data_IF_745829522426
#
_entry.id   IF_745829522426
#
_cell.length_a   1.000
_cell.length_b   1.000
_cell.length_c   1.000
_cell.angle_alpha   90.00
_cell.angle_beta   90.00
_cell.angle_gamma   90.00
#
_symmetry.space_group_name_H-M   'P 1'
#
loop_
_entity.id
_entity.type
_entity.pdbx_description
1 polymer ?
#
# COMPACT_ATOMS: atom_id res chain seq x y z
N UNK A 1 10.78 -32.55 12.42
CA UNK A 1 9.77 -30.70 11.77
C UNK A 1 10.76 -29.63 12.25
N UNK A 2 11.06 -29.16 11.10
CA UNK A 2 12.60 -28.11 11.02
C UNK A 2 11.86 -26.73 11.22
N UNK A 3 11.99 -25.69 12.23
CA UNK A 3 11.54 -25.03 12.42
C UNK A 3 12.65 -23.74 11.59
N UNK A 4 12.10 -23.23 10.44
CA UNK A 4 12.57 -22.48 9.71
C UNK A 4 12.76 -20.44 10.52
N UNK A 5 14.45 -20.74 11.00
CA UNK A 5 14.72 -19.46 11.82
C UNK A 5 14.58 -18.75 11.25
N UNK A 6 13.73 -18.06 11.63
CA UNK A 6 13.62 -16.07 11.29
C UNK A 6 15.44 -15.23 11.75
N UNK A 7 15.72 -15.32 10.85
CA UNK A 7 17.32 -14.32 11.01
C UNK A 7 16.90 -12.83 11.18
N UNK A 8 17.25 -12.37 12.91
CA UNK A 8 16.84 -11.10 12.80
C UNK A 8 18.31 -10.25 12.57
N UNK A 9 18.53 -9.81 11.77
CA UNK A 9 19.98 -8.97 11.50
C UNK A 9 19.21 -7.32 11.17
N UNK A 10 19.62 -6.91 12.10
CA UNK A 10 19.39 -5.35 12.94
C UNK A 10 20.12 -4.67 12.35
N UNK A 11 20.72 -3.83 11.37
CA UNK A 11 21.29 -2.77 11.19
C UNK A 11 23.10 -2.85 9.96
N UNK A 12 22.57 -3.63 8.51
CA UNK A 12 23.20 -3.08 7.47
C UNK A 12 22.91 -3.97 5.85
N UNK A 13 22.33 -2.68 5.22
CA UNK A 13 21.91 -2.53 4.05
C UNK A 13 20.41 -3.66 3.62
N UNK A 14 19.45 -3.19 4.32
CA UNK A 14 18.55 -3.86 3.72
C UNK A 14 17.73 -3.40 2.72
N UNK A 15 18.07 -4.36 1.84
CA UNK A 15 17.13 -4.45 0.51
C UNK A 15 16.15 -3.88 0.10
N UNK A 16 15.18 -2.99 0.33
CA UNK A 16 14.36 -2.83 0.51
C UNK A 16 13.73 -2.71 -1.12
N UNK A 17 12.20 -3.23 -0.69
CA UNK A 17 11.53 -3.16 -2.16
C UNK A 17 10.10 -2.50 -1.75
N UNK A 18 9.97 -0.86 -2.07
CA UNK A 18 8.66 -0.22 -1.64
C UNK A 18 8.26 0.40 -3.34
N UNK A 19 7.31 0.60 -3.23
CA UNK A 19 6.55 1.58 -3.84
C UNK A 19 6.14 2.88 -3.01
N UNK A 20 7.11 4.19 -3.31
CA UNK A 20 6.56 5.58 -2.54
C UNK A 20 5.91 6.24 -3.78
N UNK A 21 4.31 6.45 -3.71
CA UNK A 21 3.38 7.11 -4.28
C UNK A 21 2.90 8.51 -3.73
N UNK A 22 3.58 9.99 -4.33
CA UNK A 22 3.15 10.59 -3.98
C UNK A 22 1.55 11.39 -4.55
N UNK A 23 0.62 11.44 -3.69
CA UNK A 23 -1.09 12.34 -3.81
C UNK A 23 -1.13 13.57 -3.34
N UNK A 24 -2.17 14.11 -4.22
CA UNK A 24 -3.13 15.26 -3.71
C UNK A 24 -3.99 14.83 -3.78
N UNK A 25 -4.75 14.75 -2.52
CA UNK A 25 -6.07 14.28 -2.29
C UNK A 25 -7.24 15.83 -2.62
N UNK A 26 -7.99 15.93 -3.29
CA UNK A 26 -9.25 16.73 -3.11
C UNK A 26 -10.03 16.22 -2.20
N UNK A 27 -9.71 16.56 -0.99
CA UNK A 27 -11.08 16.87 0.13
C UNK A 27 -12.29 17.74 -0.35
N UNK A 28 -13.37 17.02 0.55
CA UNK A 28 -15.00 17.97 0.22
C UNK A 28 -14.81 18.75 0.86
N UNK A 29 -15.33 19.52 0.25
CA UNK A 29 -15.45 21.34 1.29
C UNK A 29 -16.10 20.35 2.81
N UNK A 30 -15.94 21.22 3.63
CA UNK A 30 -15.91 20.99 5.13
C UNK A 30 -15.41 20.04 5.93
N UNK A 31 -14.65 19.10 4.97
CA UNK A 31 -13.70 17.91 5.71
C UNK A 31 -12.95 18.35 6.19
N UNK A 32 -12.31 19.50 5.89
CA UNK A 32 -10.84 20.17 6.08
C UNK A 32 -11.20 20.81 7.38
N UNK A 33 -12.56 21.13 7.89
CA UNK A 33 -12.49 22.14 9.03
C UNK A 33 -12.28 21.35 10.22
N UNK A 34 -12.49 19.98 10.51
CA UNK A 34 -12.03 19.35 11.71
C UNK A 34 -10.90 17.98 11.45
N UNK A 35 -10.07 17.95 12.43
CA UNK A 35 -8.92 16.72 12.73
C UNK A 35 -9.83 15.51 12.64
N UNK A 36 -10.74 14.95 12.99
CA UNK A 36 -11.13 13.65 13.38
C UNK A 36 -12.35 13.48 11.96
N UNK A 37 -12.74 14.58 11.16
CA UNK A 37 -13.77 14.22 9.61
C UNK A 37 -12.45 14.31 8.70
N UNK A 38 -11.09 14.89 8.60
CA UNK A 38 -9.96 14.27 7.82
C UNK A 38 -9.43 13.43 8.08
N UNK A 39 -9.25 12.59 9.55
CA UNK A 39 -8.26 11.51 9.52
C UNK A 39 -9.50 10.61 8.94
N UNK A 40 -10.82 10.67 9.50
CA UNK A 40 -12.33 9.19 8.76
C UNK A 40 -12.01 9.92 7.09
N UNK A 41 -11.81 10.68 6.61
CA UNK A 41 -11.45 10.64 5.11
C UNK A 41 -10.62 10.23 5.12
N UNK A 42 -9.47 10.72 4.95
CA UNK A 42 -8.54 9.64 4.64
C UNK A 42 -7.99 8.37 4.77
N UNK A 43 -8.99 7.77 5.97
CA UNK A 43 -8.68 6.53 6.16
C UNK A 43 -9.33 5.60 5.15
N UNK A 44 -11.18 6.22 4.49
CA UNK A 44 -11.57 5.87 3.45
C UNK A 44 -11.16 5.67 2.17
N UNK A 45 -10.36 7.19 1.97
CA UNK A 45 -9.58 7.48 0.51
C UNK A 45 -8.31 6.47 0.16
N UNK A 46 -8.06 5.92 1.61
CA UNK A 46 -6.72 4.96 1.81
C UNK A 46 -7.67 3.33 1.33
N UNK A 47 -8.44 3.26 1.73
CA UNK A 47 -8.95 2.27 1.35
C UNK A 47 -9.66 1.87 -0.19
N UNK A 48 -10.06 3.44 -0.88
CA UNK A 48 -10.40 3.04 -2.09
C UNK A 48 -8.95 3.33 -2.76
N UNK A 49 -8.01 3.18 -2.46
CA UNK A 49 -6.88 3.17 -3.35
C UNK A 49 -5.88 2.18 -2.94
N UNK A 50 -6.35 1.37 -2.01
CA UNK A 50 -4.95 0.37 -1.36
C UNK A 50 -5.20 -0.77 -3.17
N UNK A 51 -6.31 -0.83 -3.15
CA UNK A 51 -6.21 -1.83 -4.59
C UNK A 51 -5.82 -1.77 -5.58
N UNK A 52 -5.32 -0.17 -6.15
CA UNK A 52 -4.52 0.12 -7.20
C UNK A 52 -3.04 0.36 -6.53
N UNK A 53 -2.64 0.38 -5.34
CA UNK A 53 -1.38 -0.13 -5.15
C UNK A 53 -1.28 -1.28 -5.03
N UNK A 54 -2.37 -2.45 -4.52
CA UNK A 54 -1.69 -4.01 -5.11
C UNK A 54 -1.25 -4.56 -6.52
N UNK A 55 -2.23 -3.83 -7.11
CA UNK A 55 -2.03 -4.11 -8.68
C UNK A 55 -1.08 -2.87 -9.29
N UNK A 56 0.16 -2.70 -8.64
CA UNK A 56 1.64 -2.12 -8.94
C UNK A 56 2.58 -2.61 -9.60
N UNK A 57 2.80 -3.84 -9.19
CA UNK A 57 3.68 -4.66 -9.33
C UNK A 57 3.87 -5.95 -8.91
N UNK A 58 4.67 -7.16 -9.91
CA UNK A 58 4.63 -8.28 -9.37
C UNK A 58 5.78 -8.60 -8.76
N UNK A 59 5.89 -7.92 -7.44
CA UNK A 59 7.50 -8.23 -6.84
C UNK A 59 6.88 -9.54 -5.41
N UNK A 60 7.74 -10.59 -5.00
CA UNK A 60 7.73 -10.94 -4.30
C UNK A 60 7.47 -10.78 -2.87
N UNK A 61 7.25 -11.04 -1.64
CA UNK A 61 6.88 -10.89 -0.27
C UNK A 61 8.33 -10.12 0.23
N UNK A 62 8.01 -9.00 0.69
CA UNK A 62 9.38 -8.16 1.59
C UNK A 62 10.11 -9.09 2.51
N UNK A 63 9.30 -10.31 2.93
CA UNK A 63 9.97 -10.66 4.26
C UNK A 63 10.41 -12.01 3.89
N UNK A 64 9.98 -12.77 2.73
CA UNK A 64 10.39 -14.13 2.59
C UNK A 64 10.23 -14.64 0.76
N UNK A 65 10.45 -13.44 0.18
CA UNK A 65 10.33 -13.30 -1.27
C UNK A 65 9.28 -14.44 -2.14
N UNK A 66 8.15 -15.16 -1.30
CA UNK A 66 7.11 -15.67 -2.17
C UNK A 66 6.78 -14.73 -2.54
N UNK A 67 5.58 -15.31 -3.80
CA UNK A 67 4.49 -14.33 -4.50
C UNK A 67 3.40 -13.45 -3.22
N UNK A 68 3.62 -12.25 -3.86
CA UNK A 68 3.19 -11.71 -2.95
C UNK A 68 1.39 -11.43 -3.36
N UNK A 69 0.63 -11.40 -2.10
CA UNK A 69 -0.85 -11.33 -2.11
C UNK A 69 -1.70 -9.97 -1.66
N UNK A 70 -0.50 -9.43 -0.77
CA UNK A 70 -1.43 -8.45 -0.56
C UNK A 70 -0.12 -7.18 -0.01
N UNK A 71 -0.99 -6.30 -0.11
CA UNK A 71 0.14 -4.93 0.25
C UNK A 71 0.09 -4.37 1.95
N UNK A 72 0.84 -4.08 2.50
CA UNK A 72 1.24 -3.50 3.43
C UNK A 72 1.51 -2.12 2.96
N UNK A 73 0.93 -1.05 3.85
CA UNK A 73 1.22 0.85 3.53
C UNK A 73 1.05 1.75 4.39
N UNK A 74 1.98 2.35 4.41
CA UNK A 74 2.03 3.71 5.31
C UNK A 74 2.06 4.94 4.58
N UNK A 75 1.50 5.89 5.54
CA UNK A 75 0.96 7.16 5.07
C UNK A 75 2.03 8.09 5.99
N UNK A 76 3.18 8.44 5.57
CA UNK A 76 4.14 9.02 6.31
C UNK A 76 3.88 10.64 6.62
N UNK A 77 3.91 11.25 5.47
CA UNK A 77 3.80 12.96 5.72
C UNK A 77 2.16 13.22 5.55
N UNK A 78 1.45 14.17 6.16
CA UNK A 78 0.56 15.01 5.68
C UNK A 78 0.76 16.24 5.74
N UNK A 79 0.80 17.37 5.09
CA UNK A 79 1.07 18.52 5.10
C UNK A 79 0.17 19.55 5.43
N UNK A 80 -0.29 20.33 6.54
CA UNK A 80 -1.09 21.24 6.49
C UNK A 80 -1.43 22.17 5.41
N UNK A 81 -1.65 22.12 4.45
CA UNK A 81 -1.82 23.14 3.14
C UNK A 81 -2.91 23.67 2.48
N UNK A 82 -3.51 24.18 2.20
CA UNK A 82 -4.58 23.76 1.47
C UNK A 82 -5.01 22.98 0.64
N UNK A 83 -4.30 22.29 0.19
CA UNK A 83 -4.32 20.63 -0.59
C UNK A 83 -3.71 19.98 0.56
N UNK A 84 -4.45 18.35 0.79
CA UNK A 84 -3.38 17.71 1.60
C UNK A 84 -2.28 16.80 0.28
N UNK A 85 -1.51 17.07 0.76
CA UNK A 85 -0.04 16.00 0.10
C UNK A 85 0.10 15.22 1.10
N UNK A 86 -0.04 13.75 0.39
CA UNK A 86 0.58 12.32 1.54
C UNK A 86 1.40 11.86 0.50
N UNK A 87 2.20 10.92 0.91
CA UNK A 87 3.17 9.77 0.31
C UNK A 87 2.97 8.81 1.57
N UNK A 88 2.46 8.03 0.43
CA UNK A 88 1.97 6.57 0.57
C UNK A 88 3.54 5.35 0.24
N UNK A 89 3.93 4.59 1.19
CA UNK A 89 5.03 3.79 0.73
C UNK A 89 4.01 2.14 0.89
N UNK A 90 4.03 1.85 -0.06
CA UNK A 90 3.23 0.35 -0.17
C UNK A 90 5.00 -0.46 -0.42
N UNK A 91 4.08 -1.50 0.44
CA UNK A 91 5.09 -2.95 0.66
C UNK A 91 4.49 -4.11 0.06
N UNK A 92 4.83 -4.87 -0.38
CA UNK A 92 4.84 -6.48 -1.03
C UNK A 92 4.39 -7.64 -0.05
N UNK A 93 3.63 -8.35 0.46
CA UNK A 93 3.37 -9.35 1.44
C UNK A 93 2.78 -10.95 0.91
N UNK A 94 3.26 -11.64 1.41
CA UNK A 94 3.00 -12.78 0.92
C UNK A 94 1.52 -13.39 0.87
N UNK A 95 0.64 -13.32 2.54
CA UNK A 95 -0.46 -12.76 2.65
C UNK A 95 -0.65 -12.12 3.61
N UNK A 96 -2.14 -12.02 3.92
CA UNK A 96 -2.76 -11.15 5.17
C UNK A 96 -2.42 -12.74 6.21
N UNK A 97 -2.55 -11.87 7.47
CA UNK A 97 -2.75 -12.84 8.71
C UNK A 97 -1.23 -13.79 8.81
N UNK A 98 -0.43 -13.46 8.36
CA UNK A 98 1.24 -14.49 8.29
C UNK A 98 2.03 -13.65 9.25
N UNK A 99 2.82 -14.61 9.59
CA UNK A 99 4.36 -13.77 10.31
C UNK A 99 4.64 -12.88 9.74
N UNK A 100 5.11 -13.09 7.98
CA UNK A 100 5.69 -12.05 7.46
C UNK A 100 4.67 -10.22 7.49
N UNK A 101 3.47 -10.47 8.00
CA UNK A 101 2.40 -8.99 7.96
C UNK A 101 2.95 -9.06 9.48
N UNK A 102 2.89 -9.39 10.55
CA UNK A 102 3.39 -9.63 11.68
C UNK A 102 4.75 -8.87 11.93
N UNK A 103 5.65 -9.48 10.87
CA UNK A 103 7.26 -8.84 11.21
C UNK A 103 7.10 -7.19 10.75
N UNK A 104 6.02 -7.00 9.42
CA UNK A 104 6.36 -5.70 8.92
C UNK A 104 5.50 -5.27 10.06
N UNK A 105 4.47 -5.04 10.47
CA UNK A 105 3.69 -4.01 11.57
C UNK A 105 4.51 -3.53 12.54
N UNK A 106 5.33 -5.05 13.19
CA UNK A 106 6.46 -4.49 14.02
C UNK A 106 7.70 -3.71 13.66
N UNK A 107 7.96 -3.58 12.30
CA UNK A 107 8.55 -2.98 11.77
C UNK A 107 8.55 -1.49 11.86
N UNK A 108 7.21 -1.31 11.30
CA UNK A 108 6.60 -0.18 10.80
C UNK A 108 6.52 0.41 12.47
N UNK A 109 5.89 0.13 13.12
CA UNK A 109 5.65 0.77 14.76
C UNK A 109 7.05 1.06 15.13
N UNK A 110 8.43 0.30 15.16
CA UNK A 110 9.29 0.95 15.53
C UNK A 110 9.92 2.02 14.58
N UNK A 111 9.61 2.21 13.45
CA UNK A 111 9.98 3.40 12.77
C UNK A 111 9.31 4.83 12.92
N UNK A 112 7.31 4.40 12.93
CA UNK A 112 7.34 5.24 13.51
C UNK A 112 7.43 6.25 15.09
N UNK A 113 7.84 5.35 15.94
CA UNK A 113 8.17 5.93 17.48
C UNK A 113 9.76 6.44 17.09
N UNK A 114 10.55 6.38 16.56
CA UNK A 114 11.49 6.67 16.08
C UNK A 114 12.12 8.35 15.18
N UNK A 115 10.36 8.33 14.36
CA UNK A 115 9.93 9.48 14.19
C UNK A 115 9.53 10.43 14.59
N UNK A 116 8.95 10.25 16.11
CA UNK A 116 7.98 11.43 17.10
C UNK A 116 8.95 12.11 17.89
N UNK A 117 8.79 12.84 18.00
CA UNK A 117 9.89 13.90 19.21
C UNK A 117 9.44 13.18 20.23
N UNK A 118 10.38 13.35 21.60
CA UNK A 118 10.38 12.82 22.47
C UNK A 118 8.96 13.11 23.05
N UNK A 119 8.14 12.34 23.88
CA UNK A 119 6.49 12.38 24.37
C UNK A 119 6.92 14.09 25.45
N UNK A 120 6.34 14.76 24.45
CA UNK A 120 5.75 15.60 25.44
C UNK A 120 3.90 15.61 25.80
N UNK A 121 2.94 14.69 25.89
CA UNK A 121 1.83 14.14 26.38
C UNK A 121 1.98 12.82 26.40
N UNK A 122 1.10 12.94 28.13
CA UNK A 122 1.42 11.75 28.52
C UNK A 122 -0.28 10.67 28.13
N UNK A 123 -0.48 10.70 26.86
CA UNK A 123 -1.19 9.80 25.83
C UNK A 123 -0.55 9.36 25.22
N UNK A 124 -0.62 7.77 24.57
CA UNK A 124 0.11 7.21 23.16
C UNK A 124 -0.59 8.05 22.30
N UNK A 125 -0.13 8.56 21.50
CA UNK A 125 -1.25 8.63 20.29
C UNK A 125 -1.51 7.24 19.93
N UNK A 126 -3.16 8.15 18.95
CA UNK A 126 -4.17 7.14 19.06
C UNK A 126 -3.20 6.22 18.12
N UNK A 127 -3.67 4.98 18.44
CA UNK A 127 -3.10 3.95 17.37
C UNK A 127 -2.44 4.38 15.70
N UNK A 128 -1.63 3.95 15.15
CA UNK A 128 -1.67 4.34 13.53
C UNK A 128 -3.22 3.97 13.21
N UNK A 129 -3.84 4.72 12.76
CA UNK A 129 -5.37 4.43 12.65
C UNK A 129 -5.19 3.16 10.91
N UNK A 130 -6.40 2.49 11.49
CA UNK A 130 -6.33 0.78 11.14
C UNK A 130 -6.30 0.78 9.58
N UNK A 131 -5.66 1.54 9.27
CA UNK A 131 -5.59 1.51 8.11
C UNK A 131 -5.12 0.22 7.01
N UNK A 132 -3.66 -0.75 7.92
CA UNK A 132 -3.76 -1.77 7.38
C UNK A 132 -4.42 -3.23 7.02
N UNK A 133 -5.77 -2.33 7.05
CA UNK A 133 -6.84 -3.48 6.96
C UNK A 133 -6.77 -4.45 5.31
N UNK A 134 -6.24 -5.79 5.53
CA UNK A 134 -6.46 -6.24 4.40
C UNK A 134 -7.74 -5.69 3.76
N UNK A 135 -7.43 -5.79 1.99
CA UNK A 135 -8.22 -5.74 0.97
C UNK A 135 -9.48 -6.41 1.41
N UNK A 136 -10.52 -5.90 1.23
CA UNK A 136 -11.52 -6.26 2.07
C UNK A 136 -12.43 -7.54 1.67
N UNK A 137 -11.97 -8.56 1.35
CA UNK A 137 -12.63 -9.78 1.66
C UNK A 137 -12.35 -10.95 2.84
N UNK A 138 -13.60 -11.14 3.60
CA UNK A 138 -13.21 -11.62 5.29
C UNK A 138 -14.02 -12.96 4.67
N UNK A 139 -13.82 -13.77 3.77
CA UNK A 139 -14.19 -15.36 3.97
C UNK A 139 -13.43 -16.29 3.90
N UNK A 140 -13.47 -17.36 5.16
CA UNK A 140 -12.60 -18.29 5.40
C UNK A 140 -12.68 -19.01 3.77
N UNK A 141 -11.35 -18.73 3.30
CA UNK A 141 -10.87 -19.47 2.12
C UNK A 141 -10.48 -18.51 0.82
N UNK A 142 -10.70 -17.30 1.21
CA UNK A 142 -10.07 -16.13 0.28
C UNK A 142 -8.92 -16.05 -0.13
N UNK A 143 -8.55 -16.57 -0.91
CA UNK A 143 -7.32 -16.23 -1.66
C UNK A 143 -6.97 -14.39 -2.90
N UNK A 144 -6.63 -13.77 -2.13
CA UNK A 144 -6.30 -12.80 -2.52
C UNK A 144 -5.51 -12.65 -4.23
N UNK A 145 -5.61 -11.71 -4.89
CA UNK A 145 -5.31 -12.09 -6.30
C UNK A 145 -3.86 -11.89 -6.55
N UNK A 146 -2.59 -12.49 -6.95
CA UNK A 146 -1.32 -11.82 -6.86
C UNK A 146 -1.18 -10.14 -7.27
N UNK A 147 -0.24 -9.88 -6.23
CA UNK A 147 0.07 -8.28 -6.49
C UNK A 147 0.93 -8.06 -8.26
N UNK A 148 0.36 -7.26 -8.64
CA UNK A 148 0.56 -6.89 -10.13
C UNK A 148 0.18 -7.37 -10.96
N UNK A 149 -1.26 -8.19 -10.82
CA UNK A 149 -2.06 -8.76 -11.50
C UNK A 149 -3.21 -7.53 -12.18
N UNK A 150 -3.74 -8.01 -13.10
CA UNK A 150 -4.69 -7.08 -12.99
C UNK A 150 -5.67 -6.72 -12.59
N UNK A 151 -6.32 -5.56 -12.50
CA UNK A 151 -7.03 -4.74 -11.35
C UNK A 151 -8.15 -4.61 -12.12
N UNK A 152 -8.41 -5.26 -13.20
CA UNK A 152 -10.06 -5.25 -13.73
C UNK A 152 -10.32 -6.73 -13.46
N UNK A 153 -9.73 -7.49 -13.89
CA UNK A 153 -10.13 -9.02 -13.70
C UNK A 153 -9.62 -9.91 -12.81
N UNK A 154 -8.12 -9.41 -12.30
CA UNK A 154 -8.13 -9.93 -11.22
C UNK A 154 -7.25 -11.60 -11.01
N UNK A 155 -6.79 -11.88 -12.52
CA UNK A 155 -6.23 -12.87 -12.55
C UNK A 155 -5.22 -13.16 -12.60
N UNK A 156 -4.35 -14.42 -11.66
CA UNK A 156 -2.75 -14.72 -10.96
C UNK A 156 -2.04 -14.37 -12.43
N UNK A 157 -2.56 -15.18 -13.47
CA UNK A 157 -1.89 -15.01 -14.99
C UNK A 157 -1.26 -14.08 -14.93
N UNK A 158 -1.89 -12.84 -15.03
CA UNK A 158 -2.00 -11.33 -15.88
C UNK A 158 -0.35 -10.91 -14.80
N UNK A 159 -0.33 -11.53 -13.64
CA UNK A 159 0.63 -10.86 -12.72
C UNK A 159 1.90 -11.60 -13.47
N UNK A 160 2.20 -12.57 -13.93
CA UNK A 160 3.61 -12.97 -14.32
C UNK A 160 4.49 -12.05 -15.22
N UNK A 161 5.26 -12.30 -14.75
CA UNK A 161 6.63 -10.98 -15.49
C UNK A 161 6.43 -10.85 -17.10
N UNK A 162 5.96 -12.33 -17.81
CA UNK A 162 6.33 -12.27 -19.67
C UNK A 162 4.51 -12.37 -20.09
N UNK A 163 3.48 -11.84 -19.13
CA UNK A 163 2.05 -11.46 -19.73
C UNK A 163 1.85 -10.09 -20.25
N UNK A 164 3.45 -9.11 -19.80
CA UNK A 164 2.99 -8.00 -20.84
C UNK A 164 1.74 -7.18 -20.85
N UNK A 165 1.80 -6.74 -19.56
CA UNK A 165 0.71 -5.76 -18.75
C UNK A 165 0.99 -3.91 -19.12
N UNK A 166 -0.75 -3.63 -19.62
CA UNK A 166 -0.36 -1.55 -19.83
C UNK A 166 -0.42 -1.65 -18.10
N UNK A 167 0.50 -0.15 -17.69
CA UNK A 167 -0.03 0.59 -16.73
C UNK A 167 -0.81 1.70 -17.20
N UNK A 168 -1.30 2.11 -16.36
CA UNK A 168 -2.71 3.16 -16.93
C UNK A 168 -1.89 4.28 -17.37
N UNK A 169 -2.05 4.83 -18.44
CA UNK A 169 -1.05 5.97 -18.58
C UNK A 169 -1.41 7.25 -17.64
N UNK A 170 -2.65 7.95 -17.05
CA UNK A 170 -2.95 9.02 -16.31
C UNK A 170 -1.52 8.33 -15.03
N UNK A 171 -1.91 7.75 -14.74
CA UNK A 171 -0.96 7.43 -12.85
C UNK A 171 0.45 6.93 -12.99
N UNK A 172 -0.11 5.91 -14.20
CA UNK A 172 1.59 4.98 -14.24
C UNK A 172 1.61 3.78 -13.65
N UNK A 173 0.72 4.04 -12.40
CA UNK A 173 0.65 2.80 -11.14
C UNK A 173 -0.28 1.54 -11.61
N UNK A 174 -1.31 1.34 -11.67
CA UNK A 174 -1.94 0.34 -11.63
C UNK A 174 -1.77 -0.13 -13.01
N UNK A 175 -2.09 -1.56 -12.99
CA UNK A 175 -1.75 -2.36 -14.24
C UNK A 175 -3.03 -3.11 -14.63
N UNK A 176 -2.95 -3.45 -15.89
CA UNK A 176 -3.84 -3.76 -16.70
C UNK A 176 -3.65 -4.49 -17.86
N UNK A 177 -4.41 -5.95 -18.17
CA UNK A 177 -4.46 -6.56 -19.13
C UNK A 177 -4.67 -6.57 -20.51
N UNK A 178 -5.65 -5.74 -20.56
CA UNK A 178 -6.31 -4.88 -22.02
C UNK A 178 -6.95 -3.45 -21.56
N UNK A 179 -7.37 -2.90 -22.57
CA UNK A 179 -8.18 -1.50 -22.57
C UNK A 179 -9.46 -1.60 -21.94
N UNK A 180 -10.18 -2.97 -22.01
CA UNK A 180 -11.39 -3.20 -21.86
C UNK A 180 -11.16 -3.33 -20.32
N UNK A 181 -10.31 -3.95 -19.62
CA UNK A 181 -10.05 -4.38 -17.96
C UNK A 181 -9.70 -2.68 -17.54
N UNK A 182 -8.96 -1.81 -18.18
CA UNK A 182 -8.87 -0.49 -17.46
C UNK A 182 -10.32 0.06 -17.74
N UNK A 183 -11.14 0.16 -19.08
CA UNK A 183 -12.29 0.88 -19.15
C UNK A 183 -13.19 0.09 -17.69
N UNK A 184 -13.78 -0.69 -17.94
CA UNK A 184 -14.59 -1.46 -16.98
C UNK A 184 -14.35 -1.00 -15.35
N UNK A 185 -12.55 -0.88 -15.13
CA UNK A 185 -12.38 -0.57 -13.73
C UNK A 185 -12.42 0.99 -13.17
N UNK A 186 -12.59 2.06 -14.59
CA UNK A 186 -12.72 3.08 -14.27
C UNK A 186 -13.56 3.75 -13.24
N UNK A 187 -14.96 3.93 -13.37
CA UNK A 187 -15.21 4.43 -12.30
C UNK A 187 -14.86 4.08 -10.49
N UNK A 188 -13.67 2.89 -10.59
CA UNK A 188 -13.38 2.69 -9.48
C UNK A 188 -11.61 3.55 -9.46
N UNK A 189 -11.19 3.09 -10.53
CA UNK A 189 -9.90 4.08 -10.70
C UNK A 189 -9.66 5.24 -10.65
N UNK A 190 -10.78 6.05 -11.20
CA UNK A 190 -10.93 7.54 -11.80
C UNK A 190 -9.94 8.50 -10.35
N UNK A 191 -10.67 7.96 -8.97
CA UNK A 191 -10.38 9.17 -7.95
C UNK A 191 -9.00 8.85 -7.36
N UNK A 192 -8.81 7.25 -7.52
CA UNK A 192 -7.22 7.23 -7.26
C UNK A 192 -6.09 8.41 -8.12
N UNK A 193 -6.58 7.82 -9.58
CA UNK A 193 -5.90 8.27 -10.86
C UNK A 193 -5.66 9.57 -11.11
N UNK A 194 -6.47 10.40 -10.35
CA UNK A 194 -6.62 12.29 -10.38
C UNK A 194 -5.47 12.55 -9.33
N UNK A 195 -5.70 11.70 -8.18
CA UNK A 195 -4.55 12.30 -6.98
C UNK A 195 -3.19 12.03 -6.88
N UNK A 196 -2.66 10.94 -7.36
CA UNK A 196 -1.13 10.36 -8.13
C UNK A 196 -0.68 11.77 -8.74
N UNK A 197 0.25 11.88 -7.91
CA UNK A 197 1.57 13.08 -8.92
C UNK A 197 2.50 12.60 -9.15
N UNK A 198 2.68 10.95 -8.74
CA UNK A 198 4.38 10.95 -8.61
C UNK A 198 4.25 9.44 -7.96
N UNK A 199 5.09 8.44 -8.81
CA UNK A 199 5.03 7.29 -8.31
C UNK A 199 6.74 6.84 -8.53
N UNK A 200 7.22 6.52 -7.35
CA UNK A 200 8.90 6.17 -7.48
C UNK A 200 8.52 4.68 -6.88
N UNK A 201 9.14 3.83 -7.58
CA UNK A 201 9.49 2.39 -7.17
C UNK A 201 11.20 2.36 -6.57
N UNK A 202 11.28 2.08 -5.60
CA UNK A 202 12.39 1.71 -4.58
C UNK A 202 12.60 0.36 -4.52
N UNK A 203 13.99 -0.18 -5.57
CA UNK A 203 14.34 -1.48 -5.59
C UNK A 203 15.45 -1.52 -4.83
N UNK A 204 15.39 -2.50 -4.08
CA UNK A 204 16.78 -2.49 -3.08
C UNK A 204 18.15 -3.07 -4.22
N UNK A 205 19.11 -2.90 -3.53
CA UNK A 205 20.01 -3.30 -4.02
C UNK A 205 20.47 -4.84 -3.87
N UNK A 206 20.49 -5.42 -5.27
CA UNK A 206 20.37 -6.76 -5.40
C UNK A 206 22.07 -7.38 -4.34
#
# INVERSE_FOLDING_TARGET
>A
MSAVGIKTDDSATRNERRSEVKMIGVMPPGVAQSTPGMHKWTEQFMLDIAEDLKHTHSWGCEQCGKPSRETFWNVIHWTPVPVPAMTVWGFALCAANTPCMEAMRRRDARAMVLQLPPPRFTSPPPAPLLLNAPLQHRDAGFVAPLSGSCAGCHRDETGRADFGMNKCSGCQLTRYCSVTCQRGDWPRHKKMCKAVQEVKQVKGRG
#
